data_IF_549899383572
#
_entry.id   IF_549899383572
#
_cell.length_a   1.000
_cell.length_b   1.000
_cell.length_c   1.000
_cell.angle_alpha   90.00
_cell.angle_beta   90.00
_cell.angle_gamma   90.00
#
_symmetry.space_group_name_H-M   'P 1'
#
loop_
_entity.id
_entity.type
_entity.pdbx_description
1 polymer ?
#
# COMPACT_ATOMS: atom_id res chain seq x y z
N UNK A 1 -1.80 -11.91 17.56
CA UNK A 1 -0.77 -10.83 16.80
C UNK A 1 -0.68 -11.22 15.14
N UNK A 2 -0.90 -12.40 15.20
CA UNK A 2 -0.34 -12.61 13.47
C UNK A 2 -0.81 -12.36 12.15
N UNK A 3 -2.24 -11.94 12.99
CA UNK A 3 -3.20 -11.07 11.50
C UNK A 3 -2.38 -9.29 11.87
N UNK A 4 -1.84 -8.87 12.50
CA UNK A 4 -0.67 -7.58 12.14
C UNK A 4 0.57 -8.21 11.50
N UNK A 5 1.02 -8.79 11.63
CA UNK A 5 1.76 -9.31 10.67
C UNK A 5 1.90 -9.72 9.45
N UNK A 6 0.64 -10.48 9.07
CA UNK A 6 -0.10 -10.96 7.45
C UNK A 6 -0.45 -9.49 7.16
N UNK A 7 -0.63 -8.52 7.85
CA UNK A 7 -1.31 -7.40 7.23
C UNK A 7 0.28 -6.60 7.29
N UNK A 8 1.29 -6.41 7.59
CA UNK A 8 2.67 -5.72 6.93
C UNK A 8 2.88 -6.43 6.09
N UNK A 9 3.26 -8.09 6.13
CA UNK A 9 3.60 -9.34 5.19
C UNK A 9 3.21 -8.50 3.50
N UNK A 10 2.11 -8.17 3.96
CA UNK A 10 0.83 -8.26 2.67
C UNK A 10 1.57 -6.76 2.22
N UNK A 11 1.23 -5.50 3.04
CA UNK A 11 1.61 -4.14 2.15
C UNK A 11 3.34 -4.54 1.60
N UNK A 12 4.19 -4.67 2.40
CA UNK A 12 5.76 -4.93 1.78
C UNK A 12 5.83 -5.85 0.51
N UNK A 13 4.93 -6.71 0.59
CA UNK A 13 5.19 -7.15 -1.34
C UNK A 13 4.18 -6.40 -1.90
N UNK A 14 3.51 -5.83 -1.72
CA UNK A 14 2.54 -4.94 -2.87
C UNK A 14 4.45 -4.05 -2.97
N UNK A 15 4.41 -3.44 -2.09
CA UNK A 15 5.46 -2.07 -2.38
C UNK A 15 6.72 -2.26 -2.62
N UNK A 16 7.40 -3.83 -2.67
CA UNK A 16 8.43 -4.31 -3.27
C UNK A 16 7.99 -4.53 -5.04
N UNK A 17 6.95 -4.95 -5.10
CA UNK A 17 6.88 -5.01 -6.62
C UNK A 17 6.62 -4.37 -7.54
N UNK A 18 5.52 -3.41 -6.83
CA UNK A 18 5.45 -1.89 -7.15
C UNK A 18 6.55 -1.11 -7.78
N UNK A 19 7.72 -1.15 -6.75
CA UNK A 19 8.88 -0.55 -6.89
C UNK A 19 9.60 -1.46 -7.57
N UNK A 20 9.31 -2.58 -7.93
CA UNK A 20 10.54 -3.70 -8.84
C UNK A 20 10.04 -3.19 -10.19
N UNK A 21 8.75 -3.07 -10.57
CA UNK A 21 8.11 -2.69 -11.82
C UNK A 21 8.51 -1.12 -12.27
N UNK A 22 8.58 -0.34 -11.30
CA UNK A 22 8.75 1.28 -11.74
C UNK A 22 10.42 1.42 -11.86
N UNK A 23 11.18 0.35 -11.47
CA UNK A 23 12.64 0.71 -11.63
C UNK A 23 13.08 -0.13 -12.87
N UNK A 24 12.40 -0.81 -13.65
CA UNK A 24 12.44 -1.94 -14.78
C UNK A 24 11.67 -0.69 -15.80
N UNK A 25 11.19 0.10 -15.64
CA UNK A 25 10.70 0.59 -16.78
C UNK A 25 11.00 2.25 -17.07
N UNK A 26 11.57 2.05 -18.33
CA UNK A 26 12.39 3.30 -19.18
C UNK A 26 11.65 4.35 -19.55
N UNK A 27 11.09 5.56 -19.06
CA UNK A 27 9.77 6.89 -19.11
C UNK A 27 10.55 6.97 -21.49
N UNK A 28 11.94 6.64 -21.60
CA UNK A 28 12.37 7.00 -22.60
C UNK A 28 11.96 6.11 -23.98
N UNK A 29 11.26 4.67 -23.38
CA UNK A 29 11.17 3.72 -24.36
C UNK A 29 9.47 3.04 -23.99
N UNK A 30 8.70 3.50 -25.58
CA UNK A 30 8.23 3.61 -25.68
C UNK A 30 6.97 1.78 -25.48
N UNK A 31 7.45 0.74 -25.92
CA UNK A 31 7.32 -0.39 -25.24
C UNK A 31 6.91 -0.46 -24.09
N UNK A 32 8.02 -0.19 -23.01
CA UNK A 32 7.81 -0.20 -21.45
C UNK A 32 7.20 1.00 -20.89
N UNK A 33 6.00 2.19 -21.63
CA UNK A 33 5.33 2.67 -21.44
C UNK A 33 4.12 2.47 -21.58
N UNK A 34 3.84 1.38 -22.92
CA UNK A 34 2.50 0.90 -23.27
C UNK A 34 2.46 0.04 -22.33
N UNK A 35 3.60 -1.18 -21.89
CA UNK A 35 3.01 -2.26 -20.91
C UNK A 35 3.08 -1.95 -19.23
N UNK A 36 3.02 -1.00 -19.00
CA UNK A 36 2.82 -0.46 -17.96
C UNK A 36 1.92 -0.25 -17.09
N UNK A 37 0.48 0.26 -17.80
CA UNK A 37 -0.76 -0.08 -17.45
C UNK A 37 -1.26 -1.53 -17.25
N UNK A 38 -0.86 -2.43 -18.19
CA UNK A 38 -1.26 -3.88 -18.10
C UNK A 38 -0.16 -4.76 -16.50
N UNK A 39 0.97 -4.16 -17.02
CA UNK A 39 2.13 -4.61 -15.61
C UNK A 39 1.70 -4.46 -14.43
N UNK A 40 0.78 -3.08 -14.40
CA UNK A 40 0.62 -2.47 -12.65
C UNK A 40 -0.97 -3.30 -12.66
N UNK A 41 -1.89 -3.35 -13.52
CA UNK A 41 -3.03 -4.02 -12.97
C UNK A 41 -2.97 -5.58 -13.03
N UNK A 42 -1.88 -6.11 -13.38
CA UNK A 42 -1.68 -7.79 -12.78
C UNK A 42 -1.43 -7.56 -11.27
N UNK A 43 -0.68 -6.71 -11.20
CA UNK A 43 -0.16 -6.33 -9.44
C UNK A 43 -1.15 -6.21 -8.62
N UNK A 44 -2.10 -5.39 -9.04
CA UNK A 44 -3.38 -4.67 -8.22
C UNK A 44 -4.71 -6.07 -8.75
N UNK A 45 -4.76 -6.93 -9.30
CA UNK A 45 -5.60 -8.19 -9.52
C UNK A 45 -4.83 -8.94 -8.67
N UNK A 46 -3.76 -8.95 -8.30
CA UNK A 46 -2.74 -10.37 -7.22
C UNK A 46 -3.00 -9.87 -6.00
N UNK A 47 -3.37 -8.43 -5.62
CA UNK A 47 -4.05 -8.17 -4.40
C UNK A 47 -5.20 -7.33 -4.23
N UNK A 48 -6.14 -7.79 -5.01
CA UNK A 48 -7.09 -7.42 -4.90
C UNK A 48 -7.96 -8.14 -3.70
N UNK A 49 -8.05 -9.10 -3.80
CA UNK A 49 -8.80 -10.38 -2.78
C UNK A 49 -8.68 -9.62 -1.48
N UNK A 50 -7.39 -9.27 -0.91
CA UNK A 50 -6.83 -8.94 0.63
C UNK A 50 -6.94 -7.39 0.72
N UNK A 51 -7.71 -6.85 0.17
CA UNK A 51 -8.29 -5.38 0.41
C UNK A 51 -8.58 -5.41 2.04
N UNK A 52 -7.84 -5.44 3.28
CA UNK A 52 -8.31 -5.08 4.26
C UNK A 52 -8.47 -3.54 4.37
N UNK A 53 -9.76 -2.97 3.89
CA UNK A 53 -10.19 -1.21 4.32
C UNK A 53 -9.99 -1.07 5.15
N UNK A 54 -10.82 -2.12 5.84
CA UNK A 54 -11.05 -2.12 7.53
C UNK A 54 -9.98 -2.09 8.78
N UNK A 55 -8.87 -2.54 7.97
CA UNK A 55 -8.02 -2.53 9.04
C UNK A 55 -6.94 -1.11 8.80
N UNK A 56 -7.02 -0.81 7.50
CA UNK A 56 -6.32 1.15 7.04
C UNK A 56 -7.38 1.63 7.62
N UNK A 57 -8.59 1.58 7.38
CA UNK A 57 -9.76 2.13 8.03
C UNK A 57 -9.62 2.41 9.82
N UNK A 58 -9.68 1.21 10.58
CA UNK A 58 -9.26 1.12 12.09
C UNK A 58 -7.96 2.01 12.49
N UNK A 59 -6.78 1.20 11.61
CA UNK A 59 -5.47 2.11 12.09
C UNK A 59 -6.01 4.03 11.73
N UNK A 60 -6.28 4.19 10.46
CA UNK A 60 -6.40 5.86 10.58
C UNK A 60 -6.95 6.32 12.00
N UNK A 61 -8.14 5.69 12.10
CA UNK A 61 -9.63 6.24 13.29
C UNK A 61 -8.34 5.97 14.40
N UNK A 62 -7.36 5.10 14.73
CA UNK A 62 -6.70 4.72 15.66
C UNK A 62 -5.60 6.08 15.72
N UNK A 63 -5.12 6.51 14.61
CA UNK A 63 -4.39 7.00 14.87
C UNK A 63 -4.64 8.69 15.16
N UNK A 64 -5.83 9.21 14.46
CA UNK A 64 -6.61 10.54 14.44
C UNK A 64 -6.84 10.68 15.56
N UNK A 65 -7.81 9.49 16.62
CA UNK A 65 -7.63 9.73 17.77
C UNK A 65 -6.38 9.77 18.66
N UNK A 66 -5.23 9.43 18.45
CA UNK A 66 -4.16 9.00 19.33
C UNK A 66 -3.30 10.79 18.81
N UNK A 67 -3.60 11.36 18.09
CA UNK A 67 -3.36 12.95 17.88
C UNK A 67 -4.30 13.86 18.42
N UNK A 68 -5.41 13.48 18.50
CA UNK A 68 -6.75 14.13 19.48
C UNK A 68 -6.10 14.18 21.00
N UNK A 69 -5.52 12.95 21.20
CA UNK A 69 -5.19 12.52 22.43
C UNK A 69 -4.07 13.50 22.69
N UNK A 70 -2.96 13.79 22.15
CA UNK A 70 -1.74 14.49 22.09
C UNK A 70 -1.67 15.88 21.96
N UNK A 71 -2.81 16.24 21.49
CA UNK A 71 -2.66 17.88 21.32
C UNK A 71 -3.68 18.60 21.95
N UNK A 72 -4.65 17.81 23.27
CA UNK A 72 -5.43 18.63 24.12
C UNK A 72 -4.32 19.56 24.72
N UNK A 73 -4.26 21.12 24.75
CA UNK A 73 -3.32 22.04 25.43
C UNK A 73 -3.89 22.10 26.55
N UNK A 74 -3.34 21.10 27.85
CA UNK A 74 -3.73 20.91 28.85
C UNK A 74 -3.28 19.74 29.81
N UNK A 75 -1.66 19.98 30.10
CA UNK A 75 -1.17 19.30 31.15
C UNK A 75 -0.22 20.29 31.65
#
# INVERSE_FOLDING_TARGET
LEGLQDVERYYRHLYLESKFLLLRISCNRLADMEALPQAWERILEHYKEDIVPDVLLKISLFVENYRELCCSPGS
#
